data_IF_520630856120
#
_entry.id   IF_520630856120
#
_cell.length_a   1.000
_cell.length_b   1.000
_cell.length_c   1.000
_cell.angle_alpha   90.00
_cell.angle_beta   90.00
_cell.angle_gamma   90.00
#
_symmetry.space_group_name_H-M   'P 1'
#
loop_
_entity.id
_entity.type
_entity.pdbx_description
1 polymer ?
#
# COMPACT_ATOMS: atom_id res chain seq x y z
N UNK A 1 -39.21 -23.48 22.65
CA UNK A 1 -38.43 -21.87 22.31
C UNK A 1 -37.43 -21.53 23.13
N UNK A 2 -35.97 -21.63 23.42
CA UNK A 2 -35.24 -21.35 24.16
C UNK A 2 -34.18 -20.22 23.54
N UNK A 3 -34.85 -18.54 23.26
CA UNK A 3 -34.38 -17.54 23.21
C UNK A 3 -33.51 -17.27 24.65
N UNK A 4 -31.99 -17.96 24.55
CA UNK A 4 -30.88 -17.50 25.25
C UNK A 4 -30.58 -16.05 24.75
N UNK A 5 -30.55 -15.27 25.44
CA UNK A 5 -29.73 -13.79 25.22
C UNK A 5 -28.25 -14.45 24.40
N UNK A 6 -27.88 -13.92 23.40
CA UNK A 6 -26.68 -14.08 22.92
C UNK A 6 -26.35 -12.94 23.80
N UNK A 7 -24.90 -13.18 24.93
CA UNK A 7 -24.41 -12.33 25.42
C UNK A 7 -23.98 -11.66 24.11
N UNK A 8 -23.94 -10.37 24.22
CA UNK A 8 -23.27 -9.58 23.34
C UNK A 8 -21.86 -9.55 24.27
N UNK A 9 -20.58 -10.20 23.31
CA UNK A 9 -19.50 -9.97 23.47
C UNK A 9 -18.55 -8.69 23.92
N UNK A 10 -18.59 -7.82 24.76
CA UNK A 10 -18.15 -6.41 24.80
C UNK A 10 -16.54 -5.79 24.44
N UNK A 11 -16.10 -7.06 23.55
CA UNK A 11 -14.92 -6.85 23.03
C UNK A 11 -14.93 -7.72 21.00
N UNK A 12 -13.63 -7.14 20.75
CA UNK A 12 -13.68 -7.42 19.45
C UNK A 12 -12.43 -8.80 19.64
N UNK A 13 -13.22 -9.38 18.23
CA UNK A 13 -12.53 -10.64 18.16
C UNK A 13 -11.28 -10.83 17.67
N UNK A 14 -10.44 -11.99 18.33
CA UNK A 14 -8.89 -11.99 17.69
C UNK A 14 -8.62 -11.87 16.66
N UNK A 15 -9.54 -12.56 15.45
CA UNK A 15 -9.23 -12.07 13.87
C UNK A 15 -9.25 -10.51 13.44
N UNK A 16 -10.70 -9.69 14.13
CA UNK A 16 -10.44 -8.30 14.32
C UNK A 16 -8.48 -7.71 14.66
N UNK A 17 -8.23 -7.69 16.26
CA UNK A 17 -7.26 -7.17 15.68
C UNK A 17 -6.04 -7.75 15.16
N UNK A 18 -5.74 -8.98 14.84
CA UNK A 18 -5.07 -8.95 13.88
C UNK A 18 -4.95 -8.94 12.70
N UNK A 19 -6.10 -8.72 11.91
CA UNK A 19 -6.80 -7.95 11.07
C UNK A 19 -6.14 -6.13 10.71
N UNK A 20 -6.36 -5.68 12.15
CA UNK A 20 -5.67 -4.32 11.80
C UNK A 20 -4.47 -3.67 12.51
N UNK A 21 -3.69 -5.42 12.89
CA UNK A 21 -2.11 -5.36 13.22
C UNK A 21 -1.51 -5.12 11.55
N UNK A 22 -1.93 -6.19 11.00
CA UNK A 22 -1.41 -6.20 10.11
C UNK A 22 -1.50 -5.54 8.80
N UNK A 23 -2.20 -4.82 8.85
CA UNK A 23 -3.12 -3.44 8.60
C UNK A 23 -1.90 -2.23 8.14
N UNK A 24 -1.72 -1.97 10.03
CA UNK A 24 -0.30 -1.27 10.45
C UNK A 24 0.74 -1.81 9.92
N UNK A 25 1.28 -2.68 9.52
CA UNK A 25 2.38 -2.95 9.47
C UNK A 25 2.59 -2.82 7.49
N UNK A 26 1.60 -3.63 6.39
CA UNK A 26 1.27 -2.95 5.62
C UNK A 26 1.00 -1.52 4.46
N UNK A 27 0.36 -0.74 5.85
CA UNK A 27 0.52 0.45 5.72
C UNK A 27 1.89 1.32 5.94
N UNK A 28 2.86 0.53 6.86
CA UNK A 28 3.75 1.32 7.17
C UNK A 28 4.76 1.35 5.40
N UNK A 29 4.85 -0.35 5.48
CA UNK A 29 5.34 -0.51 4.27
C UNK A 29 5.23 0.09 3.02
N UNK A 30 3.30 0.37 2.92
CA UNK A 30 3.54 0.96 1.59
C UNK A 30 3.56 2.38 1.38
N UNK A 31 3.41 3.27 2.40
CA UNK A 31 3.83 4.49 2.89
C UNK A 31 5.14 4.99 2.77
N UNK A 32 6.11 4.27 3.08
CA UNK A 32 7.14 4.28 3.51
C UNK A 32 7.98 4.16 2.30
N UNK A 33 7.79 3.46 0.88
CA UNK A 33 8.21 3.39 -0.81
C UNK A 33 7.75 4.08 -1.29
N UNK A 34 5.88 3.98 -1.32
CA UNK A 34 5.40 4.99 -2.49
C UNK A 34 5.37 7.11 -2.26
N UNK A 35 5.85 7.12 -0.90
CA UNK A 35 6.49 8.75 -0.82
C UNK A 35 7.46 9.47 -1.61
N UNK A 36 8.66 7.87 -1.83
CA UNK A 36 10.04 7.93 -2.61
C UNK A 36 9.99 7.68 -4.11
N UNK A 37 9.14 6.84 -4.22
CA UNK A 37 8.74 5.87 -5.51
C UNK A 37 9.36 6.35 -6.45
N UNK A 38 8.89 8.15 -6.87
CA UNK A 38 8.92 8.94 -8.15
C UNK A 38 10.76 9.20 -8.01
N UNK A 39 11.37 8.89 -6.73
CA UNK A 39 12.76 9.47 -6.70
C UNK A 39 13.41 8.57 -6.79
N UNK A 40 12.84 7.23 -6.24
CA UNK A 40 13.76 5.90 -6.72
C UNK A 40 14.05 5.83 -8.10
N UNK A 41 12.65 5.76 -8.60
CA UNK A 41 12.81 5.90 -10.04
C UNK A 41 13.65 6.24 -11.00
N UNK A 42 14.01 7.66 -10.34
CA UNK A 42 14.57 8.29 -11.21
C UNK A 42 16.05 9.04 -10.90
N UNK A 43 16.29 8.60 -9.32
CA UNK A 43 17.46 9.17 -8.85
C UNK A 43 18.08 7.58 -9.21
N UNK A 44 18.04 6.33 -8.43
CA UNK A 44 18.01 5.00 -8.22
C UNK A 44 18.65 4.21 -9.66
N UNK A 45 17.42 4.47 -10.20
CA UNK A 45 16.99 3.71 -11.88
C UNK A 45 17.21 4.70 -12.41
N UNK A 46 17.28 5.71 -12.70
CA UNK A 46 17.65 6.11 -13.98
C UNK A 46 16.35 6.65 -15.35
N UNK A 47 15.26 6.45 -14.39
CA UNK A 47 14.14 7.15 -15.11
C UNK A 47 13.66 8.52 -15.25
N UNK A 48 13.59 9.35 -16.42
CA UNK A 48 13.47 10.70 -16.29
C UNK A 48 12.23 10.79 -15.88
N UNK A 49 11.57 12.04 -15.38
CA UNK A 49 11.09 12.59 -14.52
C UNK A 49 9.45 11.51 -15.62
N UNK A 50 9.11 11.95 -16.79
CA UNK A 50 8.02 12.10 -16.96
C UNK A 50 7.57 10.14 -17.14
N UNK A 51 8.96 9.27 -17.46
CA UNK A 51 8.94 7.49 -16.99
C UNK A 51 8.46 7.09 -15.54
N UNK A 52 9.46 7.84 -14.59
CA UNK A 52 8.94 7.41 -13.24
C UNK A 52 7.48 8.28 -12.96
N UNK A 53 7.10 9.03 -13.58
CA UNK A 53 5.91 9.65 -13.18
C UNK A 53 4.28 9.31 -13.75
N UNK A 54 4.42 8.53 -15.39
CA UNK A 54 3.81 7.67 -15.59
C UNK A 54 4.18 6.17 -14.98
N UNK A 55 4.86 5.53 -14.51
CA UNK A 55 5.10 3.97 -13.68
C UNK A 55 4.41 4.22 -12.54
N UNK A 56 4.87 5.29 -11.76
CA UNK A 56 4.11 5.75 -10.61
C UNK A 56 2.36 5.81 -10.82
N UNK A 57 1.99 6.52 -11.60
CA UNK A 57 0.80 6.83 -11.86
C UNK A 57 -0.18 5.54 -11.80
N UNK A 58 0.18 4.36 -12.91
CA UNK A 58 0.05 3.64 -13.04
C UNK A 58 -0.05 2.43 -12.58
N UNK A 59 1.16 2.35 -11.66
CA UNK A 59 1.16 2.05 -10.12
C UNK A 59 0.15 1.71 -9.40
N UNK A 60 -0.53 3.17 -8.82
CA UNK A 60 -1.31 4.07 -8.30
C UNK A 60 -2.57 3.26 -9.18
N UNK A 61 -2.56 3.68 -10.15
CA UNK A 61 -3.99 3.36 -10.56
C UNK A 61 -4.38 1.83 -10.38
N UNK A 62 -3.33 0.79 -10.81
CA UNK A 62 -3.77 -0.54 -10.52
C UNK A 62 -4.04 -0.42 -9.36
N UNK A 63 -3.36 0.04 -7.95
CA UNK A 63 -3.83 -0.31 -6.46
C UNK A 63 -5.08 -0.23 -6.23
N UNK A 64 -5.90 0.52 -7.46
CA UNK A 64 -7.29 1.06 -6.93
C UNK A 64 -8.22 0.42 -7.88
N UNK A 65 -7.95 -0.25 -9.24
CA UNK A 65 -8.44 -1.07 -10.33
C UNK A 65 -8.83 -2.43 -9.94
N UNK A 66 -7.32 -3.03 -9.19
CA UNK A 66 -7.32 -4.09 -9.26
C UNK A 66 -8.17 -4.98 -8.16
N UNK A 67 -8.60 -3.83 -6.97
CA UNK A 67 -9.36 -4.02 -5.63
C UNK A 67 -10.56 -5.13 -5.91
N UNK A 68 -11.40 -4.79 -7.43
CA UNK A 68 -12.34 -5.32 -7.57
C UNK A 68 -12.79 -6.48 -8.47
N UNK A 69 -11.56 -7.01 -8.66
CA UNK A 69 -11.22 -8.57 -9.00
C UNK A 69 -10.66 -8.80 -8.02
N UNK A 70 -9.41 -8.77 -7.13
CA UNK A 70 -8.82 -9.31 -6.35
C UNK A 70 -9.83 -9.50 -5.03
N UNK A 71 -11.01 -8.44 -4.57
CA UNK A 71 -11.97 -9.07 -3.75
C UNK A 71 -12.95 -9.91 -4.09
N UNK A 72 -13.29 -10.03 -5.22
CA UNK A 72 -14.32 -10.93 -5.91
C UNK A 72 -13.72 -12.31 -5.26
N UNK A 73 -12.21 -12.47 -6.02
CA UNK A 73 -11.12 -13.85 -5.90
C UNK A 73 -11.06 -14.36 -4.52
N UNK A 74 -11.32 -12.89 -3.30
CA UNK A 74 -10.72 -13.46 -1.87
C UNK A 74 -11.91 -13.89 -1.60
N UNK A 75 -13.41 -13.66 -1.91
CA UNK A 75 -14.22 -13.90 -1.02
C UNK A 75 -14.95 -15.21 -1.37
N UNK A 76 -13.98 -16.16 -2.54
CA UNK A 76 -13.77 -17.43 -3.06
C UNK A 76 -12.98 -18.48 -2.58
N UNK A 77 -11.99 -18.00 -2.30
CA UNK A 77 -10.50 -18.80 -1.60
C UNK A 77 -10.43 -18.76 0.12
N UNK A 78 -11.40 -17.56 0.42
CA UNK A 78 -11.44 -17.51 2.01
C UNK A 78 -10.39 -16.06 2.50
N UNK A 79 -10.62 -15.47 3.57
CA UNK A 79 -9.59 -14.57 3.72
C UNK A 79 -8.41 -14.63 4.32
N UNK A 80 -8.06 -15.46 4.95
CA UNK A 80 -6.48 -16.03 5.55
C UNK A 80 -5.59 -16.67 4.17
N UNK A 81 -6.35 -17.22 3.24
CA UNK A 81 -5.36 -17.51 1.91
C UNK A 81 -5.19 -16.44 1.12
N UNK A 82 -6.21 -15.47 1.09
CA UNK A 82 -5.76 -14.20 0.06
C UNK A 82 -4.91 -13.31 0.88
N UNK A 83 -4.89 -13.45 2.16
CA UNK A 83 -3.90 -12.29 3.01
C UNK A 83 -2.57 -12.95 2.94
N UNK A 84 -2.55 -14.23 3.12
CA UNK A 84 -1.19 -15.30 2.96
C UNK A 84 -0.70 -14.76 1.23
N UNK A 85 -1.46 -15.36 0.38
CA UNK A 85 -1.07 -14.41 -0.74
C UNK A 85 -0.24 -13.32 -1.09
N UNK A 86 -1.54 -12.40 -0.78
CA UNK A 86 -1.38 -10.66 -0.69
C UNK A 86 -0.05 -10.53 0.20
N UNK A 87 0.66 -10.81 1.28
CA UNK A 87 1.84 -10.39 2.08
C UNK A 87 2.94 -11.47 1.66
N UNK A 88 2.78 -12.52 0.83
CA UNK A 88 3.45 -13.27 0.00
C UNK A 88 4.11 -12.41 -1.31
N UNK A 89 3.42 -12.02 -2.07
CA UNK A 89 3.03 -11.28 -3.40
C UNK A 89 4.25 -9.85 -2.43
N UNK A 90 3.70 -8.94 -1.80
CA UNK A 90 4.20 -7.64 -1.11
C UNK A 90 5.68 -8.32 -0.60
N UNK A 91 5.82 -9.08 0.02
CA UNK A 91 7.05 -9.16 0.81
C UNK A 91 8.32 -9.75 -0.52
N UNK A 92 7.98 -10.14 -1.67
CA UNK A 92 8.66 -10.60 -2.60
C UNK A 92 8.80 -9.14 -3.38
N UNK A 93 8.33 -8.56 -3.73
CA UNK A 93 8.14 -7.34 -4.47
C UNK A 93 8.95 -6.41 -3.56
N UNK A 94 8.30 -5.87 -2.37
CA UNK A 94 9.82 -5.04 -1.47
C UNK A 94 10.47 -5.60 -2.02
N UNK A 95 11.07 -6.64 -1.19
CA UNK A 95 12.10 -7.33 -1.13
C UNK A 95 13.42 -7.02 -2.77
N UNK A 96 12.27 -7.60 -3.75
CA UNK A 96 12.81 -7.16 -5.10
C UNK A 96 13.28 -5.72 -5.55
N UNK A 97 12.27 -4.70 -4.84
CA UNK A 97 12.87 -3.42 -4.96
C UNK A 97 14.11 -2.83 -5.01
N UNK A 98 14.54 -3.47 -3.09
CA UNK A 98 15.64 -3.48 -2.56
C UNK A 98 16.91 -3.82 -3.03
N UNK A 99 16.70 -5.69 -3.34
CA UNK A 99 17.81 -6.37 -4.32
C UNK A 99 18.13 -5.68 -5.32
N UNK A 100 17.03 -5.07 -6.39
CA UNK A 100 16.94 -4.94 -7.89
C UNK A 100 17.93 -4.17 -8.31
N UNK A 101 18.48 -2.54 -7.78
CA UNK A 101 19.74 -1.98 -7.62
C UNK A 101 20.96 -3.06 -7.66
N UNK A 102 21.26 -3.73 -6.57
CA UNK A 102 22.65 -4.22 -6.61
C UNK A 102 22.56 -5.46 -7.32
N UNK A 103 21.35 -6.15 -8.29
CA UNK A 103 21.69 -6.84 -9.30
C UNK A 103 22.20 -6.47 -10.51
N UNK A 104 21.21 -5.06 -10.76
CA UNK A 104 22.12 -3.71 -11.96
C UNK A 104 23.98 -3.71 -11.89
N UNK A 105 24.12 -3.49 -10.67
CA UNK A 105 25.58 -3.47 -10.27
C UNK A 105 26.88 -4.80 -11.21
N UNK A 106 25.84 -5.79 -10.24
CA UNK A 106 27.01 -7.11 -9.99
C UNK A 106 26.48 -7.22 -11.97
N UNK A 107 25.65 -6.54 -12.24
CA UNK A 107 25.84 -7.37 -14.05
C UNK A 107 26.27 -6.08 -15.12
N UNK A 108 27.00 -4.71 -14.17
CA UNK A 108 27.93 -4.02 -14.81
C UNK A 108 27.00 -3.10 -15.43
N UNK A 109 25.61 -3.10 -15.20
CA UNK A 109 25.16 -2.40 -16.21
C UNK A 109 24.66 -1.01 -15.12
N UNK A 110 25.16 -0.49 -14.05
CA UNK A 110 25.30 0.54 -13.08
C UNK A 110 25.95 0.47 -12.17
N UNK A 111 27.09 1.62 -12.01
CA UNK A 111 28.00 1.82 -10.84
C UNK A 111 27.35 3.31 -10.08
N UNK A 112 27.04 2.71 -8.62
CA UNK A 112 26.81 3.25 -7.21
C UNK A 112 28.06 4.06 -7.00
N UNK A 113 27.96 5.23 -7.13
CA UNK A 113 29.13 5.89 -6.54
C UNK A 113 29.01 6.14 -4.84
N UNK A 114 29.61 6.92 -4.22
CA UNK A 114 29.26 7.58 -3.01
C UNK A 114 28.27 8.18 -2.80
N UNK A 115 27.20 8.96 -3.73
CA UNK A 115 25.99 9.47 -4.34
C UNK A 115 24.73 8.78 -4.35
N UNK A 116 25.11 7.44 -4.79
CA UNK A 116 24.06 6.38 -5.32
C UNK A 116 23.62 7.35 -6.73
N UNK A 117 23.94 8.16 -7.11
CA UNK A 117 22.66 8.41 -8.07
C UNK A 117 22.89 7.84 -9.59
N UNK A 118 21.95 7.38 -10.29
CA UNK A 118 22.27 6.21 -11.50
C UNK A 118 23.58 6.75 -12.31
N UNK A 119 24.47 6.09 -12.41
CA UNK A 119 25.74 6.49 -13.11
C UNK A 119 25.62 5.07 -13.78
N UNK A 120 25.08 4.88 -15.12
CA UNK A 120 25.18 3.74 -15.79
C UNK A 120 25.05 4.27 -17.53
N UNK A 121 24.42 2.93 -18.23
CA UNK A 121 24.28 3.30 -20.03
C UNK A 121 22.55 3.71 -19.94
N UNK A 122 22.93 4.98 -20.69
CA UNK A 122 21.77 5.79 -20.56
C UNK A 122 20.69 5.02 -20.97
N UNK A 123 20.63 3.80 -22.17
CA UNK A 123 19.91 3.25 -23.22
C UNK A 123 19.46 1.90 -22.39
N UNK A 124 20.14 1.63 -21.39
CA UNK A 124 20.00 0.28 -20.66
C UNK A 124 18.36 -0.06 -20.66
N UNK A 125 18.03 -1.09 -21.20
CA UNK A 125 16.16 -1.55 -21.38
C UNK A 125 16.16 -2.63 -20.07
N UNK A 126 17.38 -2.80 -19.48
CA UNK A 126 17.40 -4.09 -18.03
C UNK A 126 16.60 -2.70 -16.90
N UNK A 127 16.84 -1.69 -16.66
CA UNK A 127 15.72 -1.15 -15.65
C UNK A 127 14.18 -1.02 -15.90
N UNK A 128 13.71 -1.53 -16.75
CA UNK A 128 12.49 -2.18 -16.87
C UNK A 128 12.06 -3.36 -16.52
N UNK A 129 12.98 -4.18 -16.03
CA UNK A 129 12.97 -5.03 -15.15
C UNK A 129 11.71 -4.53 -13.75
N UNK A 130 11.93 -3.77 -13.48
CA UNK A 130 11.59 -3.09 -12.15
C UNK A 130 9.73 -3.36 -12.95
N UNK A 131 9.05 -2.90 -13.45
CA UNK A 131 7.94 -3.40 -14.29
C UNK A 131 7.20 -4.34 -13.58
N UNK A 132 8.06 -5.67 -14.07
CA UNK A 132 7.12 -6.77 -12.81
C UNK A 132 6.77 -6.99 -11.42
N UNK A 133 8.15 -6.37 -11.43
CA UNK A 133 8.31 -6.20 -9.66
C UNK A 133 7.23 -5.32 -9.03
N UNK A 134 6.85 -3.93 -9.67
CA UNK A 134 5.66 -2.99 -9.43
C UNK A 134 4.47 -3.98 -9.63
N UNK A 135 4.72 -4.73 -10.76
CA UNK A 135 2.98 -5.28 -10.89
C UNK A 135 2.75 -6.70 -9.74
N UNK A 136 3.51 -7.34 -9.62
CA UNK A 136 3.53 -8.08 -8.19
C UNK A 136 3.12 -7.25 -7.08
N UNK A 137 3.71 -6.37 -6.45
CA UNK A 137 3.51 -5.45 -5.77
C UNK A 137 1.97 -4.79 -5.65
N UNK A 138 1.64 -4.46 -7.01
CA UNK A 138 0.43 -4.11 -7.31
C UNK A 138 -0.83 -4.94 -7.26
N UNK A 139 -0.77 -6.55 -7.21
CA UNK A 139 -1.71 -7.72 -7.45
C UNK A 139 -1.47 -7.83 -5.79
N UNK A 140 0.11 -7.73 -5.02
CA UNK A 140 -0.28 -8.07 -3.14
C UNK A 140 -1.27 -7.17 -2.80
N UNK A 141 -1.08 -5.65 -3.12
CA UNK A 141 -1.63 -4.72 -2.73
C UNK A 141 -3.43 -4.20 -2.97
N UNK A 142 -3.79 -4.93 -3.74
CA UNK A 142 -5.03 -5.25 -4.35
C UNK A 142 -5.47 -6.02 -3.58
N UNK A 143 -5.15 -7.05 -3.14
CA UNK A 143 -5.89 -7.82 -2.08
C UNK A 143 -5.85 -7.79 -0.48
N UNK A 144 -5.05 -7.19 -0.46
CA UNK A 144 -5.14 -6.63 1.35
C UNK A 144 -6.08 -5.28 1.40
N UNK A 145 -6.21 -4.17 0.25
CA UNK A 145 -7.01 -3.19 0.04
C UNK A 145 -8.64 -3.80 0.43
N UNK A 146 -8.94 -4.92 -0.42
CA UNK A 146 -10.15 -5.30 -0.40
C UNK A 146 -10.89 -6.55 0.70
N UNK A 147 -9.51 -7.20 1.49
CA UNK A 147 -9.89 -8.23 2.55
C UNK A 147 -9.64 -7.74 3.61
N UNK A 148 -8.93 -6.55 3.89
CA UNK A 148 -8.96 -6.20 5.65
C UNK A 148 -10.02 -5.47 5.57
N UNK A 149 -10.91 -4.12 4.87
CA UNK A 149 -11.93 -3.74 5.13
C UNK A 149 -13.08 -4.46 5.57
N UNK A 150 -13.21 -5.72 4.67
CA UNK A 150 -14.17 -6.58 4.61
C UNK A 150 -14.24 -7.48 5.89
N UNK A 151 -13.06 -7.96 6.20
CA UNK A 151 -12.60 -8.23 7.68
C UNK A 151 -12.77 -7.40 9.16
N UNK A 152 -12.94 -6.49 8.58
CA UNK A 152 -13.51 -5.43 9.90
C UNK A 152 -14.68 -5.09 9.93
N UNK A 153 -15.66 -5.50 8.84
CA UNK A 153 -16.97 -5.32 8.21
C UNK A 153 -17.59 -6.77 9.30
N UNK A 154 -16.67 -8.10 8.97
CA UNK A 154 -17.45 -8.88 9.15
C UNK A 154 -16.96 -9.42 11.08
N UNK A 155 -16.08 -8.67 11.26
CA UNK A 155 -15.53 -8.93 12.81
C UNK A 155 -16.44 -8.35 13.84
N UNK A 156 -16.83 -7.24 13.61
CA UNK A 156 -17.70 -6.59 14.48
C UNK A 156 -19.20 -6.55 14.20
N UNK A 157 -19.86 -6.11 15.29
CA UNK A 157 -21.74 -6.22 15.39
C UNK A 157 -22.03 -4.65 14.79
N UNK A 158 -23.67 -4.30 14.36
CA UNK A 158 -24.03 -3.34 14.55
C UNK A 158 -23.58 -2.27 15.49
N UNK A 159 -23.12 -2.68 16.60
CA UNK A 159 -23.18 -1.91 17.81
C UNK A 159 -21.76 -1.55 18.19
N UNK A 160 -20.93 -2.06 17.11
CA UNK A 160 -19.50 -2.12 17.54
C UNK A 160 -18.86 -1.87 16.42
N UNK A 161 -19.47 -1.47 15.15
CA UNK A 161 -19.29 -1.39 13.99
C UNK A 161 -18.16 0.37 13.29
N UNK A 162 -18.90 1.48 14.28
CA UNK A 162 -18.24 2.38 14.02
C UNK A 162 -16.90 2.61 14.82
N UNK A 163 -17.04 1.89 16.24
CA UNK A 163 -15.81 1.77 16.77
C UNK A 163 -14.75 0.88 16.21
N UNK A 164 -14.89 -0.64 15.56
CA UNK A 164 -14.27 -0.47 15.18
C UNK A 164 -13.42 -0.33 13.53
N UNK A 165 -14.46 0.60 12.89
CA UNK A 165 -14.17 1.53 11.62
C UNK A 165 -13.08 2.49 12.28
N UNK A 166 -13.38 3.50 13.63
CA UNK A 166 -12.42 3.95 14.03
C UNK A 166 -10.98 3.49 14.56
N UNK A 167 -11.03 2.21 15.17
CA UNK A 167 -9.89 1.67 15.20
C UNK A 167 -9.25 1.54 13.63
N UNK A 168 -9.73 1.18 13.39
CA UNK A 168 -9.00 0.64 11.71
C UNK A 168 -8.36 1.91 11.00
N UNK A 169 -9.04 3.09 10.88
CA UNK A 169 -8.43 4.45 10.48
C UNK A 169 -7.39 4.68 11.32
N UNK A 170 -7.78 4.40 12.48
CA UNK A 170 -6.35 4.74 13.47
C UNK A 170 -5.08 4.05 12.88
N UNK A 171 -4.98 2.74 13.09
CA UNK A 171 -3.99 2.05 12.18
C UNK A 171 -3.51 2.26 11.09
N UNK A 172 -4.54 2.64 10.03
CA UNK A 172 -3.77 3.18 8.91
C UNK A 172 -3.23 4.09 8.90
N UNK A 173 -3.38 5.44 10.30
CA UNK A 173 -2.79 6.99 9.65
C UNK A 173 -1.28 6.59 10.99
N UNK A 174 -1.91 5.75 11.76
CA UNK A 174 -0.43 5.19 12.71
C UNK A 174 0.47 4.71 11.98
N UNK A 175 0.19 3.55 10.86
CA UNK A 175 0.85 3.03 9.50
C UNK A 175 1.53 4.02 8.88
N UNK A 176 1.10 5.04 8.33
CA UNK A 176 1.12 5.81 7.21
C UNK A 176 1.99 7.19 7.78
N UNK A 177 2.21 7.59 9.48
CA UNK A 177 2.93 8.47 9.52
C UNK A 177 4.19 7.57 10.07
N UNK A 178 4.68 6.45 10.72
CA UNK A 178 5.29 5.89 11.14
C UNK A 178 6.24 5.47 9.80
N UNK A 179 5.65 4.98 8.59
CA UNK A 179 6.55 4.45 7.62
C UNK A 179 6.94 5.50 6.68
N UNK A 180 6.16 7.40 6.57
CA UNK A 180 7.11 8.15 6.42
C UNK A 180 8.22 8.56 7.13
N UNK A 181 7.89 8.58 8.37
CA UNK A 181 8.83 8.75 9.21
C UNK A 181 10.43 8.80 9.32
N UNK A 182 10.12 7.47 9.10
CA UNK A 182 11.68 6.95 9.34
C UNK A 182 12.49 6.76 7.74
N UNK A 183 12.06 7.92 6.47
CA UNK A 183 12.50 7.96 5.63
C UNK A 183 14.00 9.48 5.84
N UNK A 184 14.15 10.47 6.35
CA UNK A 184 14.15 11.35 6.67
C UNK A 184 14.85 11.07 7.38
N UNK A 185 15.43 10.39 8.73
CA UNK A 185 16.54 9.85 9.65
C UNK A 185 17.16 8.92 8.81
N UNK A 186 16.40 7.65 7.96
CA UNK A 186 17.58 7.08 7.21
C UNK A 186 18.49 7.71 6.30
N UNK A 187 17.82 8.53 5.56
CA UNK A 187 18.74 9.70 4.73
C UNK A 187 19.75 10.54 5.59
N UNK A 188 19.64 10.80 6.49
CA UNK A 188 20.63 11.49 7.79
C UNK A 188 21.79 11.17 7.76
N UNK A 189 21.66 9.22 7.70
CA UNK A 189 22.57 8.21 8.30
C UNK A 189 23.47 7.64 7.38
N UNK A 190 22.66 7.17 5.87
CA UNK A 190 23.13 6.94 4.87
C UNK A 190 23.31 7.29 3.68
N UNK A 191 22.48 8.54 3.53
CA UNK A 191 22.21 9.31 2.63
C UNK A 191 21.42 8.66 1.58
N UNK A 192 21.93 8.65 0.24
CA UNK A 192 20.54 8.76 -0.72
C UNK A 192 20.41 6.90 -0.80
N UNK A 193 21.34 6.70 -0.56
CA UNK A 193 21.26 4.71 -0.20
C UNK A 193 19.91 4.11 0.75
N UNK A 194 19.29 4.89 1.40
CA UNK A 194 18.13 5.45 2.01
C UNK A 194 16.83 4.59 1.40
N UNK A 195 17.07 5.37 -0.13
CA UNK A 195 16.27 5.01 -1.25
C UNK A 195 15.74 3.53 -1.47
N UNK A 196 17.35 2.91 -1.17
CA UNK A 196 16.90 1.37 -1.51
C UNK A 196 16.24 0.60 -0.13
N UNK A 197 17.21 1.34 1.07
CA UNK A 197 17.09 0.36 2.32
C UNK A 197 15.88 0.26 3.11
N UNK A 198 15.01 1.61 2.27
CA UNK A 198 13.03 1.49 2.58
C UNK A 198 12.88 0.40 2.06
N UNK A 199 13.52 0.29 1.20
CA UNK A 199 12.16 -1.19 0.39
C UNK A 199 12.57 -2.65 1.15
N UNK A 200 13.78 -3.11 1.85
CA UNK A 200 14.26 -3.60 2.98
C UNK A 200 13.49 -3.73 4.04
N UNK A 201 13.25 -2.42 4.37
CA UNK A 201 12.39 -2.09 5.49
C UNK A 201 10.96 -2.75 5.18
N UNK A 202 10.28 -2.49 4.35
CA UNK A 202 8.86 -2.19 3.89
C UNK A 202 8.72 -4.07 3.41
N UNK A 203 10.04 -4.71 2.49
CA UNK A 203 9.92 -6.19 3.21
C UNK A 203 9.77 -6.84 4.16
N UNK A 204 10.81 -6.35 5.43
CA UNK A 204 10.39 -6.77 6.85
C UNK A 204 9.48 -6.73 7.17
N UNK A 205 8.65 -5.58 7.27
CA UNK A 205 7.24 -5.05 7.73
C UNK A 205 6.28 -6.27 7.12
N UNK A 206 6.43 -6.16 5.48
CA UNK A 206 5.50 -7.15 5.61
C UNK A 206 5.56 -8.95 5.32
N UNK A 207 6.84 -9.06 5.25
CA UNK A 207 7.13 -10.53 6.49
C UNK A 207 6.70 -10.87 7.86
N UNK A 208 6.79 -9.60 8.88
CA UNK A 208 6.31 -9.22 9.86
C UNK A 208 4.34 -9.75 9.53
N UNK A 209 4.06 -9.20 8.69
CA UNK A 209 2.28 -9.41 8.97
C UNK A 209 2.38 -10.89 7.89
N UNK A 210 3.10 -11.47 7.13
CA UNK A 210 2.90 -12.53 6.76
C UNK A 210 3.27 -13.14 7.93
N UNK A 211 3.62 -13.57 8.84
CA UNK A 211 3.63 -14.45 9.62
C UNK A 211 2.92 -14.32 10.88
N UNK A 212 2.48 -13.30 10.92
CA UNK A 212 1.23 -13.12 12.13
C UNK A 212 -0.33 -13.35 11.18
N UNK A 213 -0.26 -13.51 9.93
CA UNK A 213 -1.55 -14.00 9.59
C UNK A 213 -1.27 -16.02 9.58
N UNK A 214 -0.56 -15.74 9.17
CA UNK A 214 0.08 -17.67 9.53
C UNK A 214 -0.22 -18.42 10.67
N UNK A 215 0.72 -17.33 11.50
CA UNK A 215 0.70 -18.14 12.86
C UNK A 215 -0.53 -17.75 13.92
N UNK A 216 -1.52 -16.13 13.98
CA UNK A 216 -2.42 -15.60 14.70
C UNK A 216 -3.19 -15.79 13.81
N UNK A 217 -3.80 -14.97 12.44
CA UNK A 217 -5.23 -15.15 11.84
C UNK A 217 -5.75 -16.24 11.45
N UNK A 218 -7.34 -16.03 12.47
CA UNK A 218 -8.20 -17.25 12.96
C UNK A 218 -9.54 -16.97 12.67
N UNK A 219 -10.18 -17.06 11.37
CA UNK A 219 -11.32 -16.59 10.96
C UNK A 219 -12.02 -17.62 11.24
N UNK A 220 -13.57 -17.11 11.75
CA UNK A 220 -14.50 -17.76 12.43
C UNK A 220 -15.54 -17.78 10.62
N UNK A 221 -15.16 -16.89 9.78
CA UNK A 221 -15.97 -17.34 8.55
C UNK A 221 -15.47 -17.64 7.01
N UNK A 222 -16.32 -19.12 6.99
CA UNK A 222 -15.82 -19.83 5.59
C UNK A 222 -15.91 -18.89 4.55
N UNK A 223 -15.04 -19.28 3.40
CA UNK A 223 -15.41 -19.04 2.03
C UNK A 223 -16.43 -18.76 1.49
N UNK A 224 -17.20 -18.39 0.77
CA UNK A 224 -18.55 -18.12 0.14
C UNK A 224 -18.85 -17.59 -1.03
N UNK A 225 -19.51 -17.82 -1.76
CA UNK A 225 -19.52 -18.06 -2.91
C UNK A 225 -19.20 -16.95 -3.62
N UNK A 226 -18.04 -16.53 -3.94
CA UNK A 226 -17.45 -15.37 -4.69
C UNK A 226 -18.39 -14.62 -6.26
N UNK A 227 -18.42 -14.01 -6.47
CA UNK A 227 -19.11 -12.84 -7.48
C UNK A 227 -18.24 -13.45 -8.98
N UNK A 228 -18.98 -14.34 -10.01
CA UNK A 228 -17.95 -14.60 -11.24
C UNK A 228 -17.42 -13.02 -11.98
N UNK A 229 -16.58 -13.14 -12.87
CA UNK A 229 -16.38 -12.29 -13.31
C UNK A 229 -17.48 -11.52 -14.05
N UNK A 230 -17.98 -12.17 -14.97
CA UNK A 230 -19.35 -11.81 -15.53
C UNK A 230 -20.46 -11.04 -14.78
N UNK A 231 -20.53 -11.16 -13.46
CA UNK A 231 -21.30 -10.63 -12.80
C UNK A 231 -20.78 -9.15 -12.04
N UNK A 232 -19.00 -9.51 -12.00
CA UNK A 232 -18.11 -7.93 -11.93
C UNK A 232 -18.68 -7.68 -13.13
N UNK A 233 -18.23 -7.59 -13.96
CA UNK A 233 -18.50 -6.96 -15.01
C UNK A 233 -19.77 -6.43 -15.23
N UNK A 234 -21.22 -7.11 -15.11
CA UNK A 234 -22.49 -6.84 -15.16
C UNK A 234 -22.78 -5.48 -14.15
N UNK A 235 -22.18 -5.48 -12.77
CA UNK A 235 -21.91 -4.41 -11.92
C UNK A 235 -21.62 -3.02 -12.36
N UNK A 236 -20.37 -3.62 -12.89
CA UNK A 236 -19.62 -2.41 -13.39
C UNK A 236 -20.04 -1.35 -14.98
N UNK A 237 -20.96 -2.46 -15.70
CA UNK A 237 -21.75 -1.85 -16.67
C UNK A 237 -22.72 -1.37 -16.12
N UNK A 238 -23.55 -1.97 -14.95
CA UNK A 238 -24.53 -0.61 -14.13
C UNK A 238 -24.17 0.50 -13.36
N UNK A 239 -23.40 0.62 -12.95
CA UNK A 239 -22.58 1.88 -12.77
C UNK A 239 -22.36 2.63 -13.59
N UNK A 240 -21.92 2.04 -14.77
CA UNK A 240 -21.10 3.30 -15.56
C UNK A 240 -22.70 3.83 -16.80
N UNK A 241 -23.93 3.07 -16.27
CA UNK A 241 -25.08 3.68 -16.99
C UNK A 241 -25.90 4.45 -15.87
N UNK A 242 -25.21 4.38 -14.74
CA UNK A 242 -26.13 5.57 -13.95
C UNK A 242 -25.13 6.80 -13.71
N UNK A 243 -26.15 7.67 -14.31
CA UNK A 243 -25.11 9.10 -14.54
C UNK A 243 -25.01 9.94 -13.32
N UNK A 244 -26.22 9.99 -12.23
CA UNK A 244 -25.67 10.46 -11.24
C UNK A 244 -24.52 9.78 -10.49
N UNK A 245 -24.37 8.40 -10.59
CA UNK A 245 -22.89 7.93 -10.06
C UNK A 245 -21.94 8.34 -10.47
N UNK A 246 -22.08 8.48 -11.59
CA UNK A 246 -21.08 9.06 -12.68
C UNK A 246 -20.33 10.17 -12.40
N UNK A 247 -21.45 11.26 -12.18
CA UNK A 247 -20.65 12.62 -11.63
C UNK A 247 -20.46 12.45 -9.98
N UNK A 248 -20.69 11.32 -9.27
CA UNK A 248 -20.57 11.70 -8.00
C UNK A 248 -18.71 11.08 -8.57
N UNK A 249 -18.63 10.33 -8.95
CA UNK A 249 -16.94 9.19 -9.12
C UNK A 249 -16.52 10.13 -9.61
N UNK A 250 -16.61 11.33 -10.89
CA UNK A 250 -16.05 11.91 -11.15
C UNK A 250 -15.50 13.34 -10.30
N UNK A 251 -16.23 14.07 -9.63
CA UNK A 251 -16.14 14.58 -8.21
C UNK A 251 -15.25 14.25 -7.20
N UNK A 252 -15.54 12.78 -7.15
CA UNK A 252 -14.42 12.13 -5.97
C UNK A 252 -13.15 12.31 -6.41
N UNK A 253 -13.16 11.48 -7.94
CA UNK A 253 -11.55 11.28 -9.01
C UNK A 253 -11.51 12.59 -8.81
N UNK A 254 -11.97 13.65 -9.23
CA UNK A 254 -10.88 14.71 -9.17
C UNK A 254 -10.22 15.58 -7.89
N UNK A 255 -10.99 15.11 -6.40
CA UNK A 255 -10.11 15.51 -5.29
C UNK A 255 -8.94 14.15 -4.78
N UNK A 256 -9.35 13.53 -5.54
CA UNK A 256 -8.39 12.29 -5.03
C UNK A 256 -7.03 12.25 -6.24
N UNK A 257 -7.23 12.89 -7.23
CA UNK A 257 -6.25 13.50 -8.25
C UNK A 257 -5.33 14.86 -7.62
N UNK A 258 -5.89 15.74 -7.13
CA UNK A 258 -5.36 16.61 -6.33
C UNK A 258 -4.22 15.79 -5.14
N UNK A 259 -5.49 15.77 -4.39
CA UNK A 259 -4.39 14.45 -3.23
C UNK A 259 -3.06 13.71 -3.31
N UNK A 260 -3.25 12.82 -4.48
CA UNK A 260 -2.25 12.35 -5.35
C UNK A 260 -0.88 12.78 -5.36
N UNK A 261 -1.31 13.91 -5.42
CA UNK A 261 0.19 14.85 -6.00
C UNK A 261 1.15 14.66 -4.75
N UNK A 262 0.63 15.34 -3.88
CA UNK A 262 1.40 14.66 -2.44
C UNK A 262 2.38 14.21 -2.44
N UNK A 263 2.30 12.92 -2.96
CA UNK A 263 2.93 11.36 -2.77
C UNK A 263 3.87 11.08 -4.20
N UNK A 264 3.24 12.41 -5.41
CA UNK A 264 3.41 11.73 -6.69
C UNK A 264 4.89 13.17 -6.96
N UNK A 265 3.93 14.09 -7.34
CA UNK A 265 5.44 15.38 -6.95
C UNK A 265 5.30 16.17 -6.11
N UNK A 266 4.95 16.25 -5.07
CA UNK A 266 5.37 17.08 -3.83
C UNK A 266 6.75 16.74 -3.72
N UNK A 267 7.30 15.42 -3.26
CA UNK A 267 8.35 15.11 -2.47
C UNK A 267 9.72 15.73 -3.50
N UNK A 268 9.57 15.44 -4.96
CA UNK A 268 10.80 16.17 -5.86
C UNK A 268 10.24 17.81 -6.04
N UNK A 269 9.43 17.91 -5.77
CA UNK A 269 9.27 19.64 -5.92
C UNK A 269 9.90 19.97 -4.82
N UNK A 270 9.86 19.57 -3.48
CA UNK A 270 10.14 19.99 -2.25
C UNK A 270 11.55 20.02 -2.05
N UNK A 271 12.52 19.17 -2.33
CA UNK A 271 13.60 18.80 -2.75
C UNK A 271 14.14 19.88 -3.92
N UNK A 272 13.90 20.09 -4.80
CA UNK A 272 14.33 21.14 -6.17
C UNK A 272 14.21 22.22 -5.78
N UNK A 273 12.93 23.13 -4.68
CA UNK A 273 13.13 24.16 -4.19
C UNK A 273 13.81 24.60 -3.26
N UNK A 274 13.69 23.59 -1.93
CA UNK A 274 14.84 23.74 -0.58
C UNK A 274 15.81 23.13 -0.62
N UNK A 275 16.00 22.59 -1.40
CA UNK A 275 17.60 21.68 -1.62
C UNK A 275 17.49 20.24 -0.82
N UNK A 276 18.29 19.20 -1.15
CA UNK A 276 18.65 18.37 -1.06
C UNK A 276 18.30 17.58 0.51
N UNK A 277 18.27 18.47 1.97
CA UNK A 277 18.21 19.03 3.03
C UNK A 277 16.48 18.95 3.36
N UNK A 278 15.57 18.92 2.60
CA UNK A 278 14.59 19.13 3.01
C UNK A 278 14.06 17.81 2.99
N UNK A 279 12.64 17.85 3.76
CA UNK A 279 12.07 16.73 4.65
C UNK A 279 10.65 16.49 4.07
N UNK A 280 10.75 15.87 2.93
CA UNK A 280 9.23 15.68 2.25
C UNK A 280 8.78 14.30 3.07
N UNK A 281 8.69 13.97 3.93
CA UNK A 281 8.39 12.46 4.47
C UNK A 281 7.39 13.91 5.66
N UNK A 282 8.26 14.58 6.16
CA UNK A 282 7.56 15.05 7.77
C UNK A 282 6.54 15.63 7.01
N UNK A 283 6.83 16.80 5.57
CA UNK A 283 5.58 17.64 5.38
C UNK A 283 4.46 17.08 5.10
N UNK A 284 4.28 16.07 4.18
CA UNK A 284 3.07 14.61 4.21
C UNK A 284 2.69 14.37 5.47
N UNK A 285 3.93 14.33 6.54
CA UNK A 285 2.90 13.63 7.81
C UNK A 285 2.03 14.20 8.96
N UNK A 286 1.71 15.84 8.70
CA UNK A 286 1.06 16.84 8.81
C UNK A 286 -0.77 15.94 8.76
N UNK A 287 -1.26 15.54 7.68
CA UNK A 287 -2.10 14.64 7.58
C UNK A 287 -2.75 13.84 8.70
N UNK A 288 -1.58 12.53 8.37
CA UNK A 288 -1.60 11.47 9.07
C UNK A 288 -1.84 11.89 10.89
N UNK A 289 -0.52 13.01 11.07
CA UNK A 289 -0.77 13.23 12.43
C UNK A 289 -2.09 14.02 12.96
N UNK A 290 -2.71 15.00 12.57
CA UNK A 290 -3.88 15.25 12.94
C UNK A 290 -5.09 14.74 12.56
N UNK A 291 -5.06 13.53 11.75
CA UNK A 291 -6.11 12.51 11.95
C UNK A 291 -6.27 11.73 13.27
N UNK A 292 -4.68 11.08 13.85
CA UNK A 292 -4.57 10.28 14.63
C UNK A 292 -4.92 11.38 15.82
N UNK A 293 -4.62 12.80 15.82
CA UNK A 293 -4.71 13.37 17.07
C UNK A 293 -6.38 13.86 17.34
N UNK A 294 -6.85 14.19 16.10
CA UNK A 294 -8.26 15.01 16.25
C UNK A 294 -9.55 14.48 15.80
N UNK A 295 -8.93 13.02 14.99
CA UNK A 295 -10.06 12.44 14.47
C UNK A 295 -10.79 10.70 15.26
N UNK A 296 -9.75 10.03 15.71
CA UNK A 296 -9.38 9.15 16.64
C UNK A 296 -10.36 8.96 18.19
N UNK A 297 -11.31 10.21 18.32
CA UNK A 297 -11.73 10.51 19.29
C UNK A 297 -13.49 10.84 19.11
#
# INVERSE_FOLDING_TARGET
>A
MNNSPQRAAKGFTRAFWVSNTVELFERMAYYAVFIVLTIYLSSILGFNDFEASMISGLFSGGLYLLPIFSGAYADKIGFRKSMIIAFSLLSIGYLGLGVFPTLLEAAGLVSYGATTRFNGLPDSSSRWIIVPILFILMIGGSFIKSIISASVAKETTEATRARGYSIFYMMVNVGAFTGKTIIDPLRNVIGEQAYIYINYFSGAMTVIALLAVILLYKSTHTAGEGKSLREIGQGFMRIMTNWRLLILILIVTGFWMVQQQLYATMPKYVIRLAGETAKPGWIANVNPFVVVCCVSF
#
